data_IF_295047505073
#
_entry.id   IF_295047505073
#
_cell.length_a   1.000
_cell.length_b   1.000
_cell.length_c   1.000
_cell.angle_alpha   90.00
_cell.angle_beta   90.00
_cell.angle_gamma   90.00
#
_symmetry.space_group_name_H-M   'P 1'
#
loop_
_entity.id
_entity.type
_entity.pdbx_description
1 polymer ?
#
# COMPACT_ATOMS: atom_id res chain seq x y z
N UNK A 1 -8.58 5.19 -10.04
CA UNK A 1 -9.33 3.81 -8.99
C UNK A 1 -10.09 2.57 -9.51
N UNK A 2 -10.43 2.68 -10.66
CA UNK A 2 -10.97 1.48 -11.13
C UNK A 2 -9.94 0.11 -11.36
N UNK A 3 -9.14 -0.09 -11.74
CA UNK A 3 -8.24 -0.85 -11.76
C UNK A 3 -7.64 -1.66 -9.90
N UNK A 4 -8.04 -0.87 -9.57
CA UNK A 4 -7.73 -1.02 -7.82
C UNK A 4 -8.98 -2.35 -7.30
N UNK A 5 -10.22 -1.43 -8.00
CA UNK A 5 -11.69 -2.41 -7.78
C UNK A 5 -11.57 -3.11 -8.90
N UNK A 6 -10.93 -3.61 -9.75
CA UNK A 6 -11.01 -4.77 -9.97
C UNK A 6 -10.50 -6.25 -9.34
N UNK A 7 -9.79 -5.58 -8.29
CA UNK A 7 -10.09 -6.54 -6.91
C UNK A 7 -11.20 -6.99 -5.99
N UNK A 8 -11.98 -7.79 -6.43
CA UNK A 8 -13.52 -7.73 -5.65
C UNK A 8 -12.92 -7.58 -3.97
N UNK A 9 -11.78 -7.99 -3.51
CA UNK A 9 -11.60 -7.47 -1.78
C UNK A 9 -10.67 -5.96 -1.52
N UNK A 10 -10.97 -5.45 -2.33
CA UNK A 10 -10.26 -3.56 -2.59
C UNK A 10 -11.94 -2.93 -2.55
N UNK A 11 -13.02 -3.21 -2.76
CA UNK A 11 -14.24 -2.58 -2.73
C UNK A 11 -14.71 -1.82 -1.63
N UNK A 12 -14.91 -0.66 -1.42
CA UNK A 12 -15.11 -0.20 -0.20
C UNK A 12 -13.82 -0.02 0.21
N UNK A 13 -12.97 -0.12 0.32
CA UNK A 13 -11.58 -0.20 1.01
C UNK A 13 -11.06 1.66 0.88
N UNK A 14 -11.22 2.18 0.08
CA UNK A 14 -10.88 3.43 -0.01
C UNK A 14 -10.49 4.32 1.00
N UNK A 15 -11.12 4.23 1.96
CA UNK A 15 -11.11 4.68 3.35
C UNK A 15 -9.78 4.37 3.98
N UNK A 16 -9.21 2.84 4.27
CA UNK A 16 -7.97 2.18 4.11
C UNK A 16 -6.87 2.52 3.57
N UNK A 17 -7.07 2.35 2.42
CA UNK A 17 -6.08 3.04 1.02
C UNK A 17 -5.75 4.61 1.85
N UNK A 18 -6.56 5.53 1.61
CA UNK A 18 -6.33 6.79 2.02
C UNK A 18 -5.13 7.21 3.60
N UNK A 19 -5.94 6.69 4.40
CA UNK A 19 -5.39 6.18 5.49
C UNK A 19 -4.26 5.57 5.43
N UNK A 20 -3.47 4.39 4.94
CA UNK A 20 -2.55 3.77 5.26
C UNK A 20 -1.37 4.61 3.90
N UNK A 21 -1.92 5.42 2.99
CA UNK A 21 -0.92 7.13 2.66
C UNK A 21 -0.79 8.06 3.19
N UNK A 22 -1.54 8.11 4.21
CA UNK A 22 -1.40 9.38 5.30
C UNK A 22 -0.63 9.02 6.63
N UNK A 23 -0.48 7.92 7.13
CA UNK A 23 0.01 7.68 8.21
C UNK A 23 0.07 5.69 7.79
N UNK A 24 1.21 5.39 7.18
CA UNK A 24 1.98 4.36 7.23
C UNK A 24 2.39 3.62 8.43
N UNK A 25 3.16 2.28 8.67
CA UNK A 25 3.47 1.51 9.52
C UNK A 25 5.07 1.54 8.82
N UNK A 26 5.11 1.17 7.78
CA UNK A 26 6.71 1.07 6.76
C UNK A 26 6.05 1.55 5.52
N UNK A 27 7.13 2.05 4.97
CA UNK A 27 7.49 2.43 3.63
C UNK A 27 8.73 2.07 3.18
N UNK A 28 8.72 1.08 1.95
CA UNK A 28 9.46 0.20 1.03
C UNK A 28 9.77 0.55 -0.43
N UNK A 29 11.08 1.06 -0.46
CA UNK A 29 11.32 0.92 -2.38
C UNK A 29 10.99 -0.36 -3.14
N UNK A 30 10.44 0.18 -4.37
CA UNK A 30 10.53 -0.86 -5.00
C UNK A 30 11.45 -1.82 -5.77
N UNK A 31 11.70 -3.12 -5.70
CA UNK A 31 12.93 -3.31 -6.23
C UNK A 31 13.35 -3.63 -7.57
N UNK A 32 11.82 -3.39 -8.16
CA UNK A 32 11.95 -3.73 -9.57
C UNK A 32 11.43 -2.39 -10.55
N UNK A 33 10.90 -1.42 -9.34
CA UNK A 33 10.95 0.29 -9.90
C UNK A 33 11.46 1.26 -8.86
N UNK A 34 12.45 1.54 -9.42
CA UNK A 34 12.84 2.70 -8.13
C UNK A 34 11.86 3.89 -8.06
N UNK A 35 11.45 4.40 -8.99
CA UNK A 35 10.48 5.40 -8.66
C UNK A 35 8.92 4.88 -8.22
N UNK A 36 8.60 3.41 -7.59
CA UNK A 36 7.68 3.48 -7.28
C UNK A 36 7.96 2.48 -5.66
N UNK A 37 7.40 3.45 -4.63
CA UNK A 37 7.22 2.78 -2.86
C UNK A 37 5.56 2.36 -2.44
N UNK A 38 6.30 1.48 -1.68
CA UNK A 38 5.29 0.12 -1.29
C UNK A 38 5.07 0.92 0.24
N UNK A 39 3.34 1.14 0.48
CA UNK A 39 3.53 1.58 1.54
C UNK A 39 2.59 0.51 2.09
N UNK A 40 2.80 0.28 3.75
CA UNK A 40 2.14 -0.61 4.19
C UNK A 40 1.39 -0.23 5.77
N UNK A 41 0.49 -0.38 6.17
CA UNK A 41 -0.42 -0.68 7.43
C UNK A 41 -0.79 -1.76 7.98
N UNK A 42 -0.43 -2.30 8.54
CA UNK A 42 -1.43 -3.36 9.66
C UNK A 42 -2.88 -3.23 10.27
N UNK A 43 -4.15 -4.03 9.84
CA UNK A 43 -5.09 -3.61 10.35
C UNK A 43 -5.44 -4.83 11.14
N UNK A 44 -5.32 -4.74 12.47
CA UNK A 44 -6.38 -5.79 12.96
C UNK A 44 -8.30 -5.76 12.96
N UNK A 45 -8.75 -6.43 12.85
CA UNK A 45 -10.37 -6.08 12.47
C UNK A 45 -11.02 -6.02 10.97
N UNK A 46 -10.08 -6.35 9.59
CA UNK A 46 -10.61 -6.31 8.08
C UNK A 46 -11.71 -7.65 8.84
N UNK A 47 -12.79 -7.24 7.36
CA UNK A 47 -13.38 -8.90 7.49
C UNK A 47 -12.51 -10.05 6.76
N UNK A 48 -11.37 -10.10 6.96
CA UNK A 48 -10.38 -10.63 6.03
C UNK A 48 -9.15 -11.48 6.89
N UNK A 49 -9.50 -10.86 8.61
CA UNK A 49 -8.41 -10.81 9.48
C UNK A 49 -7.16 -10.00 9.46
N UNK A 50 -6.40 -10.27 10.73
CA UNK A 50 -5.20 -8.96 10.51
C UNK A 50 -4.35 -9.78 9.10
N UNK A 51 -4.30 -8.46 8.69
CA UNK A 51 -3.39 -8.05 7.26
C UNK A 51 -3.00 -7.13 7.54
N UNK A 52 -1.71 -6.72 6.55
CA UNK A 52 -0.88 -5.61 6.01
C UNK A 52 -1.73 -5.31 4.72
N UNK A 53 -2.43 -4.23 4.77
CA UNK A 53 -2.39 -3.20 3.23
C UNK A 53 -1.41 -2.58 3.03
N UNK A 54 -0.74 -3.13 1.75
CA UNK A 54 0.03 -2.78 0.97
C UNK A 54 -0.55 -1.79 -0.47
N UNK A 55 -0.04 -0.62 -0.36
CA UNK A 55 -0.66 0.54 -1.59
C UNK A 55 0.83 0.96 -1.62
N UNK A 56 0.80 0.41 -3.56
CA UNK A 56 1.60 0.99 -4.09
C UNK A 56 1.96 2.38 -5.11
N UNK A 57 2.42 3.31 -4.81
CA UNK A 57 2.38 4.63 -5.41
C UNK A 57 3.55 4.57 -6.18
N UNK A 58 3.15 4.97 -7.62
CA UNK A 58 4.54 5.12 -8.31
C UNK A 58 4.29 6.75 -9.09
N UNK A 59 5.77 7.41 -8.67
CA UNK A 59 6.09 8.92 -8.60
C UNK A 59 6.61 9.64 -10.19
N UNK A 60 6.11 10.41 -10.60
CA UNK A 60 6.25 10.66 -11.91
C UNK A 60 6.70 12.10 -11.85
N UNK A 61 7.38 12.76 -12.90
CA UNK A 61 7.50 14.44 -12.94
C UNK A 61 6.18 15.06 -12.67
N UNK A 62 6.50 15.73 -11.25
CA UNK A 62 5.44 16.48 -10.79
C UNK A 62 3.86 15.98 -10.70
N UNK A 63 4.08 14.36 -10.89
CA UNK A 63 3.04 13.13 -10.82
C UNK A 63 2.81 12.58 -9.80
N UNK A 64 1.98 11.88 -9.16
CA UNK A 64 1.85 10.26 -8.68
C UNK A 64 0.58 9.76 -8.44
N UNK A 65 0.57 8.72 -8.84
CA UNK A 65 -0.40 7.64 -9.07
C UNK A 65 -0.79 6.47 -8.39
N UNK A 66 -1.76 5.48 -7.65
CA UNK A 66 -1.69 4.39 -6.82
C UNK A 66 -1.37 3.60 -8.12
N UNK A 67 -0.59 2.56 -8.40
CA UNK A 67 -0.62 1.45 -9.27
C UNK A 67 -1.45 0.57 -8.58
N UNK A 68 -1.58 0.11 -7.81
CA UNK A 68 -2.16 -1.36 -7.22
C UNK A 68 -2.57 -0.68 -5.52
N UNK A 69 -3.47 -1.74 -5.25
CA UNK A 69 -3.24 -1.71 -3.43
C UNK A 69 -3.89 -3.39 -3.17
N UNK A 70 -3.66 -4.22 -2.00
CA UNK A 70 -3.65 -5.43 -1.83
C UNK A 70 -3.50 -5.94 -0.60
N UNK A 71 -4.19 -6.73 0.13
CA UNK A 71 -3.66 -7.34 1.46
C UNK A 71 -2.49 -8.78 1.17
N UNK A 72 -2.11 -8.39 2.15
CA UNK A 72 -1.00 -9.52 2.52
C UNK A 72 -0.57 -9.67 3.80
N UNK A 73 0.08 -10.76 3.90
CA UNK A 73 0.23 -11.40 5.57
C UNK A 73 1.91 -10.47 5.75
N UNK A 74 2.48 -10.08 4.86
CA UNK A 74 3.82 -10.16 5.07
C UNK A 74 4.17 -8.99 4.51
N UNK A 75 4.91 -7.33 4.56
CA UNK A 75 5.47 -6.80 3.85
C UNK A 75 6.76 -7.31 3.05
N UNK A 76 7.09 -6.67 1.44
CA UNK A 76 7.87 -7.53 0.60
C UNK A 76 9.08 -7.26 1.33
N UNK A 77 10.01 -7.82 1.43
CA UNK A 77 11.48 -7.46 1.92
C UNK A 77 12.61 -6.38 0.58
N UNK A 78 13.02 -5.25 1.21
CA UNK A 78 13.34 -4.32 0.38
C UNK A 78 14.13 -3.41 1.06
N UNK A 79 14.63 -2.22 0.66
CA UNK A 79 15.02 -1.27 1.24
C UNK A 79 14.21 -0.20 2.17
N UNK A 80 14.06 -0.27 3.15
CA UNK A 80 13.14 0.13 4.25
C UNK A 80 13.47 2.30 3.71
N UNK A 81 12.55 2.33 3.37
CA UNK A 81 12.75 4.55 3.12
C UNK A 81 11.84 4.87 4.32
N UNK A 82 10.96 3.95 4.79
CA UNK A 82 10.28 5.09 6.49
C UNK A 82 10.22 3.89 7.05
N UNK A 83 9.87 4.10 8.87
CA UNK A 83 8.96 3.10 9.57
C UNK A 83 9.01 3.58 10.77
N UNK A 84 7.07 3.70 11.36
CA UNK A 84 6.78 4.12 12.47
C UNK A 84 7.95 4.03 13.40
N UNK A 85 8.29 4.73 14.46
CA UNK A 85 8.48 4.51 15.81
C UNK A 85 7.86 3.71 16.66
#
# INVERSE_FOLDING_TARGET
MEHILAHPEMTGMETLIAETLRNPQLVRQSRSDETAELYYRFYTQTTIGDKWLCVVVKYLQGDAFIVTAYFTDKPKRGNTLWQST
#
